data_IF_866500316946
#
_entry.id   IF_866500316946
#
_cell.length_a   1.000
_cell.length_b   1.000
_cell.length_c   1.000
_cell.angle_alpha   90.00
_cell.angle_beta   90.00
_cell.angle_gamma   90.00
#
_symmetry.space_group_name_H-M   'P 1'
#
loop_
_entity.id
_entity.type
_entity.pdbx_description
1 polymer ?
#
# COMPACT_ATOMS: atom_id res chain seq x y z
N UNK A 1 8.94 -5.96 -2.83
CA UNK A 1 8.95 -4.87 -2.36
C UNK A 1 7.17 -5.03 -1.99
N UNK A 2 6.69 -5.12 -0.96
CA UNK A 2 4.85 -4.90 -1.18
C UNK A 2 4.39 -4.08 -1.86
N UNK A 3 3.58 -5.04 -2.94
CA UNK A 3 2.71 -4.21 -4.51
C UNK A 3 1.29 -3.92 -3.70
N UNK A 4 0.32 -4.05 -4.86
CA UNK A 4 -1.02 -3.82 -4.37
C UNK A 4 -1.61 -5.26 -3.64
N UNK A 5 -1.30 -5.92 -3.55
CA UNK A 5 -1.93 -7.50 -3.32
C UNK A 5 -0.98 -7.70 -2.05
N UNK A 6 -0.26 -7.67 -1.51
CA UNK A 6 0.82 -7.56 -0.12
C UNK A 6 -0.24 -6.20 0.82
N UNK A 7 -0.63 -5.44 0.42
CA UNK A 7 -0.84 -4.22 1.08
C UNK A 7 -1.98 -4.51 1.32
N UNK A 8 -3.06 -4.52 0.25
CA UNK A 8 -4.46 -5.50 0.46
C UNK A 8 -4.36 -6.34 1.79
N UNK A 9 -3.69 -7.35 1.48
CA UNK A 9 -3.83 -8.20 2.61
C UNK A 9 -3.11 -7.85 3.65
N UNK A 10 -2.35 -7.30 4.05
CA UNK A 10 -1.97 -6.11 5.32
C UNK A 10 -3.20 -5.66 5.72
N UNK A 11 -3.96 -4.39 5.09
CA UNK A 11 -5.40 -4.07 5.74
C UNK A 11 -6.45 -4.66 6.09
N UNK A 12 -6.83 -6.19 5.23
CA UNK A 12 -7.40 -7.14 5.29
C UNK A 12 -7.02 -7.52 6.93
N UNK A 13 -5.88 -8.37 6.98
CA UNK A 13 -5.54 -8.46 8.31
C UNK A 13 -5.70 -8.11 9.62
N UNK A 14 -5.04 -6.66 9.32
CA UNK A 14 -5.29 -5.47 10.11
C UNK A 14 -6.38 -5.32 10.55
N UNK A 15 -7.85 -5.50 9.93
CA UNK A 15 -9.28 -5.44 9.82
C UNK A 15 -9.88 -6.31 10.40
N UNK A 16 -9.38 -7.76 10.02
CA UNK A 16 -9.78 -8.81 10.80
C UNK A 16 -8.58 -8.67 11.87
N UNK A 17 -7.76 -8.56 12.63
CA UNK A 17 -7.71 -8.08 14.22
C UNK A 17 -7.99 -7.42 14.65
N UNK A 18 -9.26 -6.54 14.10
CA UNK A 18 -10.10 -5.76 15.08
C UNK A 18 -9.34 -4.33 15.16
N UNK A 19 -8.60 -3.96 14.38
CA UNK A 19 -7.76 -2.89 14.81
C UNK A 19 -8.79 -1.63 14.75
N UNK A 20 -9.63 -1.73 13.72
CA UNK A 20 -10.69 -0.57 14.35
C UNK A 20 -11.36 -0.10 15.47
N UNK A 21 -11.44 0.91 16.06
CA UNK A 21 -11.99 1.08 16.98
C UNK A 21 -10.88 1.12 18.10
N UNK A 22 -9.68 0.54 17.86
CA UNK A 22 -9.14 0.59 18.78
C UNK A 22 -8.25 2.11 19.33
N UNK A 23 -7.61 2.57 20.29
CA UNK A 23 -7.33 3.51 20.39
C UNK A 23 -5.76 3.52 21.25
N UNK A 24 -4.89 4.24 20.12
CA UNK A 24 -3.59 4.45 20.03
C UNK A 24 -3.55 5.14 21.67
N UNK A 25 -2.83 4.34 22.71
CA UNK A 25 -2.55 5.18 23.98
C UNK A 25 -1.24 5.84 24.11
N UNK A 26 -0.52 5.29 23.13
CA UNK A 26 0.89 6.10 22.95
C UNK A 26 1.39 5.62 21.76
N UNK A 27 3.11 6.45 21.35
CA UNK A 27 3.48 5.96 20.45
C UNK A 27 4.81 5.95 20.46
N UNK A 28 5.65 5.24 20.03
CA UNK A 28 6.99 5.18 20.07
C UNK A 28 7.56 4.87 19.18
N UNK A 29 8.40 5.93 18.15
CA UNK A 29 9.04 5.94 16.71
C UNK A 29 10.73 6.28 17.18
N UNK A 30 10.97 4.86 16.88
CA UNK A 30 12.79 4.22 17.41
C UNK A 30 13.50 4.99 16.03
N UNK A 31 13.24 5.15 14.80
CA UNK A 31 13.67 5.78 13.50
C UNK A 31 13.03 6.97 13.14
N UNK A 32 13.30 8.04 13.69
CA UNK A 32 12.86 9.20 12.90
C UNK A 32 12.78 9.83 11.07
N UNK A 33 13.69 8.99 10.87
CA UNK A 33 13.62 9.27 9.28
C UNK A 33 12.16 8.31 8.56
N UNK A 34 11.65 7.61 9.08
CA UNK A 34 10.67 7.18 8.53
C UNK A 34 9.42 8.07 8.78
N UNK A 35 9.51 8.66 9.38
CA UNK A 35 8.12 10.05 9.02
C UNK A 35 8.56 11.22 8.28
N UNK A 36 8.06 11.39 7.27
CA UNK A 36 8.19 12.41 7.12
C UNK A 36 7.15 13.66 6.42
N UNK A 37 5.95 13.59 7.33
CA UNK A 37 4.94 14.56 7.60
C UNK A 37 4.37 14.23 8.43
N UNK A 38 4.02 14.91 9.70
CA UNK A 38 4.95 16.37 9.90
C UNK A 38 6.48 15.64 10.80
N UNK A 39 7.09 16.29 12.01
CA UNK A 39 8.27 15.50 12.37
C UNK A 39 7.72 14.28 13.69
N UNK A 40 8.34 13.44 13.84
CA UNK A 40 8.48 12.04 14.91
C UNK A 40 7.66 12.76 15.79
N UNK A 41 8.00 13.37 17.16
CA UNK A 41 7.69 13.90 18.14
C UNK A 41 5.87 14.28 17.67
N UNK A 42 5.92 15.14 16.89
CA UNK A 42 4.06 16.11 16.57
C UNK A 42 3.66 14.50 15.68
N UNK A 43 4.09 13.42 15.26
CA UNK A 43 3.34 12.67 14.91
C UNK A 43 3.03 11.66 16.22
N UNK A 44 3.91 11.42 17.07
CA UNK A 44 3.74 10.85 18.33
C UNK A 44 2.78 10.97 19.18
N UNK A 45 2.55 12.58 19.45
CA UNK A 45 1.60 13.58 19.74
C UNK A 45 0.33 13.73 19.30
N UNK A 46 0.13 13.50 18.12
CA UNK A 46 -1.27 13.73 16.94
C UNK A 46 -1.72 12.67 17.06
N UNK A 47 -0.78 11.02 17.39
CA UNK A 47 -1.61 10.03 17.13
C UNK A 47 -2.21 9.90 18.41
N UNK A 48 -1.50 10.10 20.05
CA UNK A 48 -1.28 9.57 21.32
C UNK A 48 -3.36 10.20 21.60
N UNK A 49 -3.98 9.32 21.95
CA UNK A 49 -5.48 9.36 22.50
C UNK A 49 -6.60 8.83 21.19
N UNK A 50 -6.07 8.79 20.34
CA UNK A 50 -6.69 8.77 18.72
C UNK A 50 -7.60 7.58 18.61
N UNK A 51 -8.59 7.28 18.14
CA UNK A 51 -9.20 5.99 17.84
C UNK A 51 -9.14 6.06 16.55
N UNK A 52 -8.76 4.76 15.99
CA UNK A 52 -8.60 4.27 14.33
C UNK A 52 -9.93 3.92 13.96
N UNK A 53 -10.01 4.99 13.06
CA UNK A 53 -11.31 4.81 12.73
C UNK A 53 -12.33 3.87 11.76
N UNK A 54 -10.94 3.37 10.87
CA UNK A 54 -11.11 1.98 9.90
C UNK A 54 -9.15 1.91 9.37
N UNK A 55 -8.84 0.94 8.07
CA UNK A 55 -8.26 0.70 7.29
C UNK A 55 -8.30 0.79 6.17
N UNK A 56 -7.90 1.29 5.54
CA UNK A 56 -8.09 1.93 3.43
C UNK A 56 -6.93 1.70 3.17
N UNK A 57 -7.09 1.38 1.78
CA UNK A 57 -5.73 1.26 1.14
C UNK A 57 -5.82 2.33 -0.23
N UNK A 58 -4.92 2.89 -0.85
CA UNK A 58 -4.68 3.36 -2.09
C UNK A 58 -3.25 2.85 -2.50
N UNK A 59 -3.62 2.22 -3.59
CA UNK A 59 -2.40 1.76 -4.29
C UNK A 59 -1.71 0.86 -3.16
N UNK A 60 -0.06 1.44 -3.34
CA UNK A 60 0.73 1.08 -2.42
C UNK A 60 0.67 1.39 -0.93
N UNK A 61 -0.62 2.41 -0.37
CA UNK A 61 -0.56 3.17 1.07
C UNK A 61 -1.63 2.51 1.55
N UNK A 62 -1.38 2.35 2.85
CA UNK A 62 -2.86 2.07 3.70
C UNK A 62 -2.97 3.54 4.46
N UNK A 63 -4.15 4.07 4.90
CA UNK A 63 -4.58 5.25 4.71
C UNK A 63 -5.91 4.55 6.24
N UNK A 64 -5.50 5.42 7.41
CA UNK A 64 -5.99 5.06 9.06
C UNK A 64 -6.77 5.86 9.46
N UNK A 65 -8.09 6.72 9.04
CA UNK A 65 -8.85 7.46 9.28
C UNK A 65 -8.54 7.32 10.94
N UNK A 66 -8.68 8.59 11.92
CA UNK A 66 -8.52 8.85 13.16
C UNK A 66 -9.66 9.78 13.54
N UNK A 67 -10.10 9.73 14.73
CA UNK A 67 -11.42 10.27 15.64
C UNK A 67 -10.75 11.62 15.71
N UNK A 68 -11.65 12.80 16.11
CA UNK A 68 -11.10 14.19 16.34
C UNK A 68 -10.98 14.96 15.35
N UNK A 69 -10.77 16.14 15.96
CA UNK A 69 -10.45 17.81 15.05
C UNK A 69 -9.37 18.02 13.92
N UNK A 70 -8.49 16.84 13.58
CA UNK A 70 -7.39 16.90 12.97
C UNK A 70 -6.21 16.99 13.55
N UNK A 71 -4.80 16.38 12.65
CA UNK A 71 -5.18 16.11 11.62
C UNK A 71 -5.64 14.29 11.74
N UNK A 72 -6.76 14.63 10.44
CA UNK A 72 -7.27 13.16 10.73
C UNK A 72 -7.11 11.97 10.02
N UNK A 73 -5.54 11.54 9.05
CA UNK A 73 -5.02 10.76 9.00
C UNK A 73 -4.09 10.49 9.06
N UNK A 74 -4.15 8.72 9.24
CA UNK A 74 -2.61 8.33 9.58
C UNK A 74 -2.46 7.18 8.08
N UNK A 75 -1.09 7.48 7.65
CA UNK A 75 -0.93 6.88 6.08
C UNK A 75 0.14 6.43 6.73
N UNK A 76 0.81 4.74 6.17
CA UNK A 76 1.87 4.02 5.94
C UNK A 76 2.14 3.54 4.50
N UNK A 77 3.12 3.85 4.06
CA UNK A 77 3.57 3.04 2.80
C UNK A 77 4.54 1.41 3.29
N UNK A 78 4.48 0.77 3.04
CA UNK A 78 5.65 -0.54 3.74
C UNK A 78 6.74 -0.57 3.14
N UNK A 79 7.28 0.76 2.17
CA UNK A 79 8.64 0.86 1.28
C UNK A 79 9.02 -0.90 0.68
N UNK A 80 9.99 -1.46 0.99
CA UNK A 80 10.24 -3.00 0.67
C UNK A 80 10.09 -3.99 1.47
N UNK A 81 10.23 -3.69 2.99
CA UNK A 81 10.69 -5.04 3.56
C UNK A 81 9.03 -4.67 4.77
N UNK A 82 8.91 -3.56 4.79
CA UNK A 82 7.86 -3.14 6.22
C UNK A 82 6.69 -4.23 6.08
N UNK A 83 6.22 -4.10 7.39
CA UNK A 83 5.08 -4.87 8.10
C UNK A 83 4.31 -4.77 8.78
N UNK A 84 3.10 -4.83 9.03
CA UNK A 84 2.39 -4.38 10.24
C UNK A 84 1.77 -5.50 10.87
N UNK A 85 2.18 -5.57 12.00
CA UNK A 85 1.05 -6.82 12.80
C UNK A 85 0.42 -5.95 14.09
N UNK A 86 -0.30 -7.01 14.63
CA UNK A 86 -1.09 -6.35 16.00
C UNK A 86 -0.86 -7.96 17.00
N UNK A 87 -0.43 -7.37 17.86
CA UNK A 87 0.17 -8.33 19.01
C UNK A 87 -0.02 -8.14 20.34
N UNK A 88 -0.05 -9.03 21.18
CA UNK A 88 -0.51 -8.84 22.56
C UNK A 88 1.07 -7.69 22.96
N UNK A 89 0.90 -7.10 23.86
CA UNK A 89 1.90 -6.14 24.50
C UNK A 89 3.06 -6.94 25.01
N UNK A 90 2.63 -8.32 26.24
CA UNK A 90 3.61 -9.05 26.72
C UNK A 90 4.07 -10.04 25.68
N UNK A 91 4.37 -9.91 24.05
CA UNK A 91 5.10 -10.68 23.51
C UNK A 91 6.35 -9.54 22.76
N UNK A 92 7.36 -10.54 23.36
CA UNK A 92 8.86 -10.22 22.57
C UNK A 92 8.80 -9.29 21.29
N UNK A 93 9.14 -7.93 20.54
CA UNK A 93 8.93 -7.32 19.45
C UNK A 93 10.12 -8.32 18.69
N UNK A 94 10.03 -8.67 17.36
CA UNK A 94 10.80 -8.48 16.74
C UNK A 94 12.01 -7.34 16.41
N UNK A 95 12.91 -8.26 16.22
CA UNK A 95 14.07 -6.96 16.62
C UNK A 95 14.34 -6.34 15.43
N UNK A 96 13.77 -6.26 14.11
CA UNK A 96 13.68 -5.49 13.02
C UNK A 96 12.47 -4.46 13.41
N UNK A 97 11.75 -4.53 14.58
CA UNK A 97 10.51 -3.63 15.26
C UNK A 97 10.96 -2.14 15.41
N UNK A 98 10.52 -1.08 14.31
CA UNK A 98 10.84 0.39 14.56
C UNK A 98 9.94 1.07 15.36
N UNK A 99 8.68 0.66 15.30
CA UNK A 99 7.65 1.79 15.46
C UNK A 99 6.45 1.00 16.23
N UNK A 100 5.57 1.51 17.23
CA UNK A 100 5.16 0.92 18.09
C UNK A 100 4.74 1.60 19.04
N UNK A 101 2.75 1.07 18.33
CA UNK A 101 1.67 2.29 18.74
C UNK A 101 1.08 1.21 19.51
N UNK A 102 1.42 1.36 21.09
CA UNK A 102 0.14 0.68 22.21
C UNK A 102 -0.93 0.90 21.83
N UNK A 103 -1.91 0.20 22.30
CA UNK A 103 -3.17 -0.10 21.91
C UNK A 103 -4.19 0.29 23.17
N UNK A 104 -5.43 0.34 23.26
CA UNK A 104 -6.25 0.57 24.76
C UNK A 104 -6.92 -0.67 25.13
N UNK A 105 -6.50 -1.82 24.41
CA UNK A 105 -7.14 -3.41 24.68
C UNK A 105 -5.72 -4.47 25.31
N UNK A 106 -4.48 -3.88 25.69
CA UNK A 106 -3.66 -4.46 25.95
C UNK A 106 -2.98 -5.25 24.93
N UNK A 107 -3.28 -4.73 23.39
CA UNK A 107 -2.05 -5.16 21.99
C UNK A 107 -1.32 -3.83 22.09
N UNK A 108 -0.43 -3.96 20.89
CA UNK A 108 0.19 -3.11 20.14
C UNK A 108 0.25 -3.47 18.56
N UNK A 109 0.26 -2.37 17.98
CA UNK A 109 0.14 -2.30 16.40
C UNK A 109 2.18 -1.97 16.22
N UNK A 110 2.70 -2.83 15.95
CA UNK A 110 3.99 -2.75 15.41
C UNK A 110 4.52 -2.82 13.73
N UNK A 111 5.13 -1.89 13.53
CA UNK A 111 5.53 -1.31 12.25
C UNK A 111 7.31 -1.96 12.07
N UNK A 112 7.52 -3.17 11.32
CA UNK A 112 8.60 -4.09 11.64
C UNK A 112 9.58 -3.93 10.18
N UNK A 113 10.35 -3.17 10.18
CA UNK A 113 11.10 -2.80 8.74
C UNK A 113 12.50 -2.39 8.80
N UNK A 114 13.07 -3.71 8.70
CA UNK A 114 14.41 -3.75 8.78
C UNK A 114 15.69 -3.01 7.79
N UNK A 115 14.68 -2.57 6.38
CA UNK A 115 15.67 -1.89 5.60
C UNK A 115 15.19 -0.51 5.95
N UNK A 116 14.52 -0.19 6.80
CA UNK A 116 14.37 1.55 7.14
C UNK A 116 13.48 2.04 5.75
N UNK A 117 12.73 1.57 4.83
CA UNK A 117 12.32 2.36 3.59
C UNK A 117 11.00 2.64 4.01
N UNK A 118 9.66 1.98 5.03
CA UNK A 118 8.70 2.51 5.42
C UNK A 118 8.47 3.86 5.65
N UNK A 119 7.88 4.66 4.96
CA UNK A 119 7.26 5.88 5.66
C UNK A 119 5.81 6.50 6.26
N UNK A 120 5.97 6.94 6.83
CA UNK A 120 4.85 7.44 7.56
C UNK A 120 4.17 9.12 7.86
N UNK A 121 2.77 9.24 7.60
CA UNK A 121 2.79 10.80 7.45
C UNK A 121 1.32 11.03 8.92
N UNK A 122 1.18 11.96 9.25
CA UNK A 122 -0.03 12.35 10.02
C UNK A 122 -0.36 13.49 9.08
N UNK A 123 -1.27 13.84 8.52
CA UNK A 123 -1.92 14.09 7.95
C UNK A 123 -3.65 14.84 7.49
N UNK A 124 -4.12 15.87 7.46
CA UNK A 124 -5.48 16.12 7.22
C UNK A 124 -6.50 15.36 6.20
N UNK A 125 -5.76 15.54 5.00
CA UNK A 125 -6.06 14.59 4.04
C UNK A 125 -4.88 13.66 2.92
N UNK A 126 -5.86 12.46 2.67
CA UNK A 126 -4.40 11.40 1.98
C UNK A 126 -4.29 12.14 0.14
N UNK A 127 -5.00 13.29 0.18
CA UNK A 127 -4.60 13.63 -1.19
C UNK A 127 -3.27 14.67 -0.82
N UNK A 128 -2.70 14.74 0.47
CA UNK A 128 -1.33 15.21 0.97
C UNK A 128 0.23 14.86 0.52
N UNK A 129 -0.10 13.61 0.38
CA UNK A 129 0.57 11.99 0.31
C UNK A 129 0.48 11.69 -0.99
N UNK A 130 -0.50 11.14 -1.10
CA UNK A 130 -0.52 10.76 -2.56
C UNK A 130 0.21 11.15 -3.64
N UNK A 131 0.50 10.37 -5.03
CA UNK A 131 0.98 10.98 -5.83
C UNK A 131 -0.04 10.91 -6.97
N UNK A 132 -0.05 11.26 -7.93
CA UNK A 132 -0.98 11.03 -8.99
C UNK A 132 -0.90 9.30 -9.41
N UNK A 133 -2.44 9.44 -9.50
CA UNK A 133 -2.65 7.97 -9.75
C UNK A 133 -3.24 7.48 -10.81
N UNK A 134 -3.33 6.16 -11.36
CA UNK A 134 -4.25 5.79 -11.97
C UNK A 134 -5.38 5.56 -11.45
N UNK A 135 -6.81 5.22 -11.88
CA UNK A 135 -7.92 4.47 -11.37
C UNK A 135 -7.45 2.91 -10.84
N UNK A 136 -7.66 2.69 -9.95
CA UNK A 136 -7.54 1.23 -9.35
C UNK A 136 -7.71 0.30 -10.26
N UNK A 137 -6.54 -0.98 -10.69
CA UNK A 137 -6.86 -1.92 -10.99
C UNK A 137 -8.57 -3.11 -11.12
N UNK A 138 -8.98 -3.12 -10.48
CA UNK A 138 -10.28 -3.51 -9.80
C UNK A 138 -11.15 -2.84 -10.04
N UNK A 139 -10.90 -0.99 -10.26
CA UNK A 139 -12.30 -0.21 -10.37
C UNK A 139 -12.87 0.15 -11.68
N UNK A 140 -13.76 -0.01 -11.99
CA UNK A 140 -14.49 0.46 -13.34
C UNK A 140 -13.97 1.58 -14.58
N UNK A 141 -13.20 2.46 -13.29
CA UNK A 141 -12.44 3.38 -14.04
C UNK A 141 -10.86 3.08 -14.87
N UNK A 142 -10.48 1.68 -14.81
CA UNK A 142 -9.55 0.91 -15.01
C UNK A 142 -9.40 0.40 -15.94
N UNK A 143 -9.74 1.10 -17.48
CA UNK A 143 -10.58 0.50 -18.93
C UNK A 143 -9.68 0.14 -19.84
N UNK A 144 -9.88 -0.20 -21.02
CA UNK A 144 -8.90 -0.36 -22.00
C UNK A 144 -8.31 0.80 -22.45
N UNK A 145 -9.12 2.12 -22.57
CA UNK A 145 -8.76 3.11 -23.13
C UNK A 145 -8.46 4.06 -22.57
N UNK A 146 -9.00 4.37 -21.02
CA UNK A 146 -7.87 4.91 -20.50
C UNK A 146 -6.05 4.57 -20.04
N UNK A 147 -6.12 2.90 -20.09
CA UNK A 147 -4.57 2.34 -20.52
C UNK A 147 -4.40 2.87 -21.40
N UNK A 148 -4.77 2.60 -22.45
CA UNK A 148 -4.26 3.03 -24.02
C UNK A 148 -3.70 4.59 -24.01
N UNK A 149 -4.49 5.09 -23.80
CA UNK A 149 -4.24 6.63 -23.42
C UNK A 149 -3.15 7.20 -22.69
N UNK A 150 -2.57 6.84 -21.27
CA UNK A 150 -1.20 6.83 -20.69
C UNK A 150 -0.33 6.25 -21.30
N UNK A 151 -0.11 5.59 -22.45
CA UNK A 151 0.77 5.29 -23.43
C UNK A 151 0.82 5.80 -24.89
N UNK A 152 -0.36 6.53 -24.65
CA UNK A 152 -0.44 7.21 -26.50
C UNK A 152 1.37 8.58 -26.20
N UNK A 153 1.83 8.37 -27.22
CA UNK A 153 3.04 9.31 -27.58
C UNK A 153 4.37 8.89 -26.75
N UNK A 154 3.99 8.07 -25.50
CA UNK A 154 5.22 7.60 -24.76
C UNK A 154 6.03 6.15 -25.31
N UNK A 155 7.25 6.95 -25.62
CA UNK A 155 8.41 5.79 -25.97
C UNK A 155 9.17 5.20 -24.99
N UNK A 156 8.85 5.36 -24.17
CA UNK A 156 9.45 4.93 -22.81
C UNK A 156 9.40 3.20 -23.01
N UNK A 157 9.75 1.80 -22.33
CA UNK A 157 9.50 0.96 -21.96
C UNK A 157 8.65 0.42 -21.56
N UNK A 158 7.88 -0.28 -21.82
CA UNK A 158 6.22 -0.74 -21.39
C UNK A 158 6.11 -0.84 -20.17
N UNK A 159 7.46 -1.98 -19.76
CA UNK A 159 7.92 -1.77 -18.38
C UNK A 159 7.84 -0.91 -17.32
N UNK A 160 8.82 -0.06 -18.01
CA UNK A 160 9.14 0.89 -16.69
C UNK A 160 7.54 2.32 -16.87
N UNK A 161 7.11 2.61 -18.03
CA UNK A 161 5.47 2.83 -17.78
C UNK A 161 4.66 2.25 -16.66
N UNK A 162 4.71 0.91 -16.41
CA UNK A 162 3.66 0.15 -15.58
C UNK A 162 4.23 0.08 -14.00
N UNK A 163 5.43 0.58 -14.31
CA UNK A 163 6.11 1.16 -12.46
C UNK A 163 5.24 2.56 -11.97
N UNK A 164 5.04 3.34 -13.43
CA UNK A 164 4.79 4.20 -12.60
C UNK A 164 3.16 4.42 -12.04
N UNK A 165 3.14 5.34 -10.94
CA UNK A 165 1.57 4.58 -10.53
C UNK A 165 0.74 5.58 -11.05
N UNK A 166 0.90 6.56 -11.99
CA UNK A 166 -0.02 7.48 -12.89
C UNK A 166 -0.38 6.41 -13.83
N UNK A 167 0.12 5.69 -13.84
CA UNK A 167 -0.13 4.64 -15.34
C UNK A 167 -1.16 3.15 -14.90
N UNK A 168 -0.28 2.75 -13.76
CA UNK A 168 -1.24 1.71 -13.06
C UNK A 168 -0.83 1.76 -11.44
N UNK A 169 -2.08 1.87 -10.60
CA UNK A 169 -1.62 2.21 -9.34
C UNK A 169 -1.09 1.18 -9.03
N UNK A 170 -0.57 0.71 -7.66
CA UNK A 170 -0.70 -0.50 -6.85
C UNK A 170 0.92 -1.26 -7.83
N UNK A 171 0.80 -1.84 -8.70
CA UNK A 171 1.84 -2.30 -9.75
C UNK A 171 3.19 -2.35 -9.10
N UNK A 172 4.25 -2.89 -9.04
CA UNK A 172 5.31 -2.78 -9.21
C UNK A 172 6.20 -4.34 -10.04
N UNK A 173 7.65 -4.18 -9.84
CA UNK A 173 7.79 -5.26 -10.34
C UNK A 173 7.58 -6.41 -10.62
N UNK A 174 7.35 -6.97 -9.75
CA UNK A 174 6.92 -8.47 -9.91
C UNK A 174 5.20 -8.54 -10.72
N UNK A 175 4.66 -8.08 -10.33
CA UNK A 175 3.51 -8.07 -10.96
C UNK A 175 3.53 -7.21 -12.37
N UNK A 176 4.59 -6.68 -12.62
CA UNK A 176 4.36 -5.94 -14.13
C UNK A 176 5.27 -7.24 -14.73
N UNK A 177 6.25 -7.35 -14.29
CA UNK A 177 6.43 -9.11 -15.36
C UNK A 177 5.94 -10.08 -15.18
N UNK A 178 5.36 -10.70 -14.54
CA UNK A 178 3.79 -11.57 -14.76
C UNK A 178 3.28 -11.01 -15.69
N UNK A 179 2.56 -9.75 -15.28
CA UNK A 179 1.79 -8.93 -16.67
C UNK A 179 2.10 -8.92 -18.07
N UNK A 180 2.80 -9.06 -18.41
CA UNK A 180 4.21 -8.49 -19.28
C UNK A 180 4.29 -10.02 -20.07
N UNK A 181 4.57 -10.96 -19.14
CA UNK A 181 4.64 -12.45 -19.08
C UNK A 181 3.40 -12.74 -19.73
N UNK A 182 2.37 -12.60 -19.34
CA UNK A 182 1.20 -13.15 -19.37
C UNK A 182 0.58 -12.44 -20.81
N UNK A 183 0.69 -11.42 -21.17
CA UNK A 183 0.39 -10.66 -22.13
C UNK A 183 0.83 -11.27 -23.35
N UNK A 184 2.30 -11.79 -23.12
CA UNK A 184 3.42 -12.09 -24.24
C UNK A 184 3.57 -10.63 -24.61
N UNK A 185 4.00 -10.02 -23.86
CA UNK A 185 4.31 -8.04 -24.45
C UNK A 185 5.86 -7.86 -23.29
N UNK A 186 6.96 -8.00 -25.06
CA UNK A 186 7.79 -7.62 -24.48
C UNK A 186 8.72 -6.35 -23.19
N UNK A 187 9.26 -6.57 -22.37
CA UNK A 187 9.09 -5.62 -21.64
C UNK A 187 9.88 -4.42 -21.97
N UNK A 188 10.64 -3.85 -23.01
CA UNK A 188 11.35 -3.14 -23.80
C UNK A 188 10.52 -2.49 -24.82
N UNK A 189 9.71 -2.99 -25.07
CA UNK A 189 8.86 -2.32 -26.07
C UNK A 189 8.24 -1.10 -25.75
N UNK A 190 8.46 -0.26 -26.50
CA UNK A 190 7.70 1.18 -26.47
C UNK A 190 6.19 1.36 -26.11
N UNK A 191 6.23 1.62 -25.42
CA UNK A 191 4.71 1.47 -24.68
C UNK A 191 3.61 2.42 -26.64
N UNK A 192 3.98 3.03 -27.02
CA UNK A 192 3.44 3.52 -28.14
C UNK A 192 3.09 2.92 -29.05
N UNK A 193 3.95 1.72 -28.99
CA UNK A 193 4.04 1.12 -30.26
C UNK A 193 3.20 -0.55 -30.18
N UNK A 194 2.24 -0.20 -29.06
CA UNK A 194 1.49 -1.21 -28.35
C UNK A 194 -0.02 -1.10 -29.43
N UNK A 195 -0.85 -1.75 -29.80
CA UNK A 195 -1.96 -2.00 -30.26
C UNK A 195 -3.17 -2.17 -29.05
N UNK A 196 -4.75 -1.43 -29.80
CA UNK A 196 -5.43 -1.45 -28.95
C UNK A 196 -5.80 -3.01 -28.05
N UNK A 197 -5.54 -3.81 -29.09
CA UNK A 197 -5.93 -5.13 -28.79
C UNK A 197 -4.67 -6.07 -27.57
N UNK A 198 -3.05 -5.70 -27.90
CA UNK A 198 -2.34 -5.50 -26.88
C UNK A 198 -2.21 -4.90 -25.61
N UNK A 199 -2.82 -3.70 -25.67
CA UNK A 199 -2.91 -2.96 -23.99
C UNK A 199 -4.14 -3.68 -23.57
N UNK A 200 -5.65 -4.40 -24.51
CA UNK A 200 -6.79 -4.97 -24.13
C UNK A 200 -5.96 -6.33 -23.19
N UNK A 201 -5.52 -7.10 -24.06
CA UNK A 201 -4.71 -8.06 -22.88
C UNK A 201 -3.60 -7.74 -21.82
N UNK A 202 -2.94 -6.98 -22.07
CA UNK A 202 -2.26 -6.40 -21.19
C UNK A 202 -2.84 -6.03 -20.24
N UNK A 203 -4.22 -4.97 -20.03
CA UNK A 203 -4.60 -4.88 -19.34
C UNK A 203 -5.87 -6.16 -18.54
N UNK A 204 -5.90 -7.42 -19.10
CA UNK A 204 -6.63 -8.01 -18.52
C UNK A 204 -5.41 -9.09 -17.93
N UNK A 205 -4.52 -9.22 -18.17
CA UNK A 205 -3.14 -10.06 -17.84
C UNK A 205 -2.75 -9.61 -16.21
N UNK A 206 -3.05 -8.05 -16.38
CA UNK A 206 -2.85 -7.11 -14.83
C UNK A 206 -3.92 -7.56 -13.86
N UNK A 207 -4.85 -7.61 -14.65
CA UNK A 207 -6.39 -7.95 -13.22
C UNK A 207 -5.79 -9.28 -13.21
N UNK A 208 -5.80 -10.36 -13.67
CA UNK A 208 -5.42 -11.96 -13.41
C UNK A 208 -4.57 -12.26 -12.60
N UNK A 209 -3.28 -10.92 -12.78
CA UNK A 209 -1.49 -11.43 -11.86
C UNK A 209 -2.00 -11.37 -10.25
N UNK A 210 -2.88 -9.80 -10.48
CA UNK A 210 -3.39 -9.36 -9.36
C UNK A 210 -3.93 -10.15 -8.48
N UNK A 211 -5.56 -10.74 -9.15
CA UNK A 211 -6.41 -11.52 -8.22
C UNK A 211 -6.05 -12.71 -7.87
N UNK A 212 -5.03 -13.50 -8.99
CA UNK A 212 -4.39 -15.04 -8.69
C UNK A 212 -3.86 -14.51 -6.96
N UNK A 213 -3.03 -13.55 -7.30
CA UNK A 213 -1.96 -13.49 -6.06
C UNK A 213 -3.09 -13.22 -4.53
N UNK A 214 -4.05 -12.80 -4.38
CA UNK A 214 -5.35 -12.12 -3.48
C UNK A 214 -5.67 -13.46 -3.24
N UNK A 215 -6.28 -14.85 -4.17
CA UNK A 215 -6.98 -15.88 -3.97
C UNK A 215 -5.90 -16.73 -3.45
N UNK A 216 -4.42 -16.39 -3.50
CA UNK A 216 -3.16 -16.82 -2.37
C UNK A 216 -3.37 -16.66 -1.27
N UNK A 217 -3.22 -15.51 -0.69
CA UNK A 217 -3.67 -14.56 0.57
C UNK A 217 -5.00 -15.06 1.42
N UNK A 218 -6.00 -14.92 0.67
CA UNK A 218 -7.11 -15.45 1.40
C UNK A 218 -7.26 -17.07 1.40
N UNK A 219 -6.69 -17.96 0.87
CA UNK A 219 -6.66 -19.08 1.02
C UNK A 219 -5.01 -19.33 2.50
N UNK A 220 -4.38 -18.67 2.71
CA UNK A 220 -3.60 -18.59 3.89
C UNK A 220 -3.85 -17.81 5.01
N UNK A 221 -5.02 -16.99 4.99
CA UNK A 221 -6.10 -16.69 6.14
C UNK A 221 -6.85 -17.24 6.76
N UNK A 222 -7.80 -18.06 5.79
CA UNK A 222 -8.74 -18.97 6.62
C UNK A 222 -7.94 -20.15 7.15
N UNK A 223 -7.02 -20.79 6.91
CA UNK A 223 -6.36 -21.74 7.22
C UNK A 223 -5.74 -21.27 9.19
N UNK A 224 -5.64 -20.53 9.27
CA UNK A 224 -5.07 -19.51 10.28
C UNK A 224 -5.93 -18.85 10.88
#
# INVERSE_FOLDING_TARGET
MPELPEVENTRRNLVRAGLPGCTITNVNITWANTVKKPSAAKLAEGLKGRTIQDVQRRGKYLILPLSGGGPATFMIHLGMTGRLRVQPLSEDPDPMTRHFFPLDDGRELRFVDGRKFGKLWLVDSPSEVLPTMSPEPFDDGFTVETLAESFAGRKAPVKALLLEQSIVCGLGNLYADESLFLAGVHPERPASGLSIDEVARLRQAIIESLAAAYGVYDRARDQH
#
